data_IF_439608143802
#
_entry.id   IF_439608143802
#
_cell.length_a   1.000
_cell.length_b   1.000
_cell.length_c   1.000
_cell.angle_alpha   90.00
_cell.angle_beta   90.00
_cell.angle_gamma   90.00
#
_symmetry.space_group_name_H-M   'P 1'
#
loop_
_entity.id
_entity.type
_entity.pdbx_description
1 polymer ?
#
# COMPACT_ATOMS: atom_id res chain seq x y z
N UNK A 1 -28.29 23.33 -51.02
CA UNK A 1 -27.96 24.79 -49.90
C UNK A 1 -27.08 23.85 -49.07
N UNK A 2 -25.46 23.84 -48.38
CA UNK A 2 -24.95 23.36 -47.36
C UNK A 2 -24.32 24.17 -47.20
N UNK A 3 -24.33 24.05 -45.50
CA UNK A 3 -23.56 25.29 -44.59
C UNK A 3 -22.13 24.76 -44.09
N UNK A 4 -21.35 25.37 -44.56
CA UNK A 4 -19.87 25.07 -44.24
C UNK A 4 -19.61 24.90 -43.19
N UNK A 5 -19.61 24.08 -42.23
CA UNK A 5 -18.78 23.81 -40.82
C UNK A 5 -17.74 24.35 -41.17
N UNK A 6 -17.66 25.40 -40.08
CA UNK A 6 -16.32 26.39 -39.89
C UNK A 6 -14.90 25.53 -39.32
N UNK A 7 -13.96 25.28 -39.99
CA UNK A 7 -12.93 24.18 -39.23
C UNK A 7 -12.57 24.97 -38.07
N UNK A 8 -12.97 26.06 -37.67
CA UNK A 8 -12.54 26.36 -35.97
C UNK A 8 -12.88 25.40 -35.02
N UNK A 9 -14.06 25.09 -35.36
CA UNK A 9 -15.27 23.48 -34.70
C UNK A 9 -13.91 22.37 -34.85
N UNK A 10 -13.27 21.75 -35.53
CA UNK A 10 -12.73 20.78 -36.18
C UNK A 10 -11.68 20.29 -35.00
N UNK A 11 -11.00 21.82 -34.99
CA UNK A 11 -9.71 21.92 -33.91
C UNK A 11 -10.15 21.56 -32.52
N UNK A 12 -11.52 21.85 -31.66
CA UNK A 12 -11.40 21.51 -30.40
C UNK A 12 -12.07 20.40 -30.29
N UNK A 13 -12.20 19.44 -31.09
CA UNK A 13 -12.36 17.99 -30.38
C UNK A 13 -11.02 17.30 -30.66
N UNK A 14 -10.04 17.66 -31.55
CA UNK A 14 -9.05 17.15 -31.88
C UNK A 14 -7.92 17.43 -30.61
N UNK A 15 -8.13 17.99 -29.63
CA UNK A 15 -7.57 18.80 -28.51
C UNK A 15 -8.48 17.99 -27.31
N UNK A 16 -9.16 17.41 -27.03
CA UNK A 16 -9.85 16.46 -26.06
C UNK A 16 -10.25 15.29 -26.21
N UNK A 17 -8.84 14.75 -27.16
CA UNK A 17 -8.73 12.93 -27.35
C UNK A 17 -7.27 12.80 -26.63
N UNK A 18 -6.92 13.53 -25.75
CA UNK A 18 -5.38 13.08 -25.46
C UNK A 18 -5.76 13.03 -23.85
N UNK A 19 -6.86 12.86 -23.46
CA UNK A 19 -7.25 12.29 -22.24
C UNK A 19 -6.49 11.14 -21.91
N UNK A 20 -4.95 11.29 -21.81
CA UNK A 20 -4.17 9.58 -21.71
C UNK A 20 -5.01 8.80 -21.00
N UNK A 21 -4.95 7.39 -21.58
CA UNK A 21 -4.74 6.07 -21.00
C UNK A 21 -3.60 6.34 -20.18
N UNK A 22 -3.80 6.52 -19.16
CA UNK A 22 -2.57 6.08 -17.70
C UNK A 22 -2.13 4.67 -18.12
N UNK A 23 -0.91 4.54 -18.90
CA UNK A 23 -0.48 3.34 -18.93
C UNK A 23 -0.47 3.16 -17.04
N UNK A 24 -0.86 2.23 -17.13
CA UNK A 24 -0.88 1.99 -15.25
C UNK A 24 0.30 2.02 -14.76
N UNK A 25 0.72 2.56 -14.48
CA UNK A 25 2.23 2.62 -14.12
C UNK A 25 2.29 1.40 -12.59
N UNK A 26 3.31 1.00 -12.09
CA UNK A 26 3.36 0.48 -10.79
C UNK A 26 3.34 1.55 -9.89
N UNK A 27 2.77 1.85 -8.47
CA UNK A 27 2.58 2.85 -7.98
C UNK A 27 3.35 2.44 -6.69
N UNK A 28 3.84 3.58 -5.88
CA UNK A 28 4.87 3.40 -5.06
C UNK A 28 4.66 4.06 -3.92
N UNK A 29 3.54 3.25 -2.80
CA UNK A 29 3.25 4.20 -1.77
C UNK A 29 3.73 3.87 -0.15
N UNK A 30 4.13 5.11 0.56
CA UNK A 30 4.84 4.83 1.87
C UNK A 30 3.33 4.64 3.03
N UNK A 31 3.47 3.55 3.32
CA UNK A 31 2.59 2.76 4.47
C UNK A 31 2.70 3.83 5.42
N UNK A 32 1.62 4.84 5.82
CA UNK A 32 1.18 5.68 6.88
C UNK A 32 1.60 7.07 6.41
N UNK A 33 2.12 7.32 5.43
CA UNK A 33 2.56 8.42 4.48
C UNK A 33 3.73 8.89 5.64
N UNK A 34 2.91 10.41 6.03
CA UNK A 34 4.00 10.79 6.68
C UNK A 34 4.19 10.55 8.73
N UNK A 35 3.25 9.81 8.77
CA UNK A 35 3.07 8.61 10.03
C UNK A 35 4.01 7.28 10.13
N UNK A 36 4.38 7.05 8.80
CA UNK A 36 5.41 5.46 8.46
C UNK A 36 4.63 4.73 9.46
N UNK A 37 5.69 3.16 9.70
CA UNK A 37 5.21 2.26 10.34
C UNK A 37 5.33 2.47 11.40
N UNK A 38 4.15 2.89 12.46
CA UNK A 38 4.60 3.03 14.13
C UNK A 38 3.37 2.52 15.04
N UNK A 39 3.35 2.60 16.43
CA UNK A 39 2.67 2.31 16.87
C UNK A 39 1.56 3.09 17.40
N UNK A 40 0.08 2.81 17.39
CA UNK A 40 -1.38 3.79 17.22
C UNK A 40 -1.43 4.79 16.64
N UNK A 41 -0.93 3.98 15.58
CA UNK A 41 -2.01 4.80 14.17
C UNK A 41 -2.71 3.65 13.39
N UNK A 42 -3.77 4.48 12.95
CA UNK A 42 -5.06 4.01 12.28
C UNK A 42 -4.58 3.48 10.77
N UNK A 43 -4.35 2.33 10.53
CA UNK A 43 -3.62 1.75 9.50
C UNK A 43 -5.03 1.21 8.44
N UNK A 44 -5.78 0.95 9.76
CA UNK A 44 -7.68 0.63 9.08
C UNK A 44 -7.63 1.80 7.71
N UNK A 45 -7.74 2.85 8.48
CA UNK A 45 -8.20 4.46 7.81
C UNK A 45 -7.84 4.59 6.23
N UNK A 46 -5.96 3.90 6.98
CA UNK A 46 -4.90 4.72 5.61
C UNK A 46 -5.22 3.81 4.37
N UNK A 47 -5.38 2.69 4.37
CA UNK A 47 -5.95 1.54 3.87
C UNK A 47 -6.90 1.42 2.51
N UNK A 48 -8.40 2.33 3.68
CA UNK A 48 -8.78 2.59 2.85
C UNK A 48 -8.72 4.14 2.12
N UNK A 49 -8.34 5.06 2.91
CA UNK A 49 -7.86 6.34 2.14
C UNK A 49 -6.75 6.64 0.93
N UNK A 50 -6.16 5.23 0.92
CA UNK A 50 -4.93 5.15 -0.40
C UNK A 50 -5.89 3.56 -1.33
N UNK A 51 -7.17 3.22 -1.13
CA UNK A 51 -7.70 2.31 -2.30
C UNK A 51 -8.13 2.73 -3.73
N UNK A 52 -8.40 2.32 -4.15
CA UNK A 52 -7.77 1.19 -4.65
C UNK A 52 -6.65 1.11 -4.82
N UNK A 53 -5.36 -0.22 -4.91
CA UNK A 53 -3.89 -0.59 -4.73
C UNK A 53 -4.42 -1.59 -6.13
N UNK A 54 -3.26 -1.55 -6.71
CA UNK A 54 -3.13 -2.30 -7.98
C UNK A 54 -2.42 -3.23 -7.65
N UNK A 55 -2.41 -4.47 -8.38
CA UNK A 55 -1.46 -5.62 -8.39
C UNK A 55 0.22 -4.46 -9.60
N UNK A 56 1.10 -5.19 -8.73
CA UNK A 56 2.43 -4.80 -8.89
C UNK A 56 2.93 -3.09 -8.28
N UNK A 57 1.80 -2.92 -7.36
CA UNK A 57 1.50 -1.42 -6.46
C UNK A 57 2.77 -2.31 -5.82
N UNK A 58 3.67 -1.16 -5.06
CA UNK A 58 5.11 -1.21 -3.86
C UNK A 58 4.07 -0.50 -2.56
N UNK A 59 3.90 -1.34 -1.71
CA UNK A 59 4.14 -0.84 -0.14
C UNK A 59 5.91 -0.29 0.20
N UNK A 60 6.16 1.08 0.43
CA UNK A 60 7.12 0.97 1.38
C UNK A 60 7.16 1.03 2.89
N UNK A 61 7.52 0.32 3.62
CA UNK A 61 7.83 0.34 5.25
C UNK A 61 8.61 1.22 5.90
N UNK A 62 8.46 1.98 6.65
CA UNK A 62 9.63 2.60 7.29
C UNK A 62 9.60 2.64 8.31
N UNK A 63 10.61 2.47 9.40
CA UNK A 63 10.66 2.62 10.71
C UNK A 63 12.04 2.79 11.03
N UNK A 64 12.62 2.92 12.07
CA UNK A 64 13.58 3.20 12.70
C UNK A 64 14.32 2.01 13.26
N UNK A 65 15.16 1.99 12.99
CA UNK A 65 16.07 0.34 13.33
C UNK A 65 16.08 0.75 14.86
N UNK A 66 16.02 -0.59 15.74
CA UNK A 66 16.00 -0.27 17.56
C UNK A 66 17.31 0.28 18.01
N UNK A 67 17.24 1.26 18.85
CA UNK A 67 18.40 1.81 19.91
C UNK A 67 17.77 1.72 21.19
N UNK A 68 18.45 2.34 22.07
CA UNK A 68 18.05 2.83 23.17
C UNK A 68 16.61 3.36 23.48
N UNK A 69 16.47 4.03 22.45
CA UNK A 69 15.12 5.00 22.80
C UNK A 69 14.26 4.43 22.22
N UNK A 70 14.01 3.75 20.83
CA UNK A 70 13.70 3.55 19.49
C UNK A 70 12.82 1.81 19.94
N UNK A 71 11.54 1.39 19.72
CA UNK A 71 11.02 0.85 20.14
C UNK A 71 11.35 -0.20 18.38
N UNK A 72 11.82 -1.64 18.52
CA UNK A 72 11.55 -2.18 17.25
C UNK A 72 10.21 -2.61 16.64
N UNK A 73 10.79 -2.67 15.15
CA UNK A 73 9.09 -2.93 14.96
C UNK A 73 9.82 -3.74 13.39
N UNK A 74 8.75 -4.25 13.18
CA UNK A 74 8.85 -5.63 11.77
C UNK A 74 7.71 -5.51 10.90
N UNK A 75 7.46 -6.71 10.26
CA UNK A 75 6.39 -6.42 9.09
C UNK A 75 6.56 -8.01 8.68
N UNK A 76 5.43 -8.22 9.06
CA UNK A 76 4.93 -9.82 8.99
C UNK A 76 3.49 -9.57 7.77
N UNK A 77 3.71 -10.80 7.17
CA UNK A 77 2.57 -11.16 6.21
C UNK A 77 1.99 -12.86 6.96
N UNK A 78 0.68 -12.18 7.50
CA UNK A 78 -0.16 -12.98 8.38
C UNK A 78 -0.86 -14.24 7.11
N UNK A 79 -1.28 -15.05 7.15
CA UNK A 79 -1.87 -16.59 7.25
C UNK A 79 -2.91 -16.01 6.00
N UNK A 80 -3.97 -15.62 6.71
CA UNK A 80 -5.26 -15.45 7.00
C UNK A 80 -5.72 -14.42 7.63
N UNK A 81 -7.39 -14.26 7.02
CA UNK A 81 -8.14 -12.93 7.87
C UNK A 81 -8.48 -13.48 9.40
N UNK A 82 -8.59 -14.79 9.67
CA UNK A 82 -8.46 -14.87 10.94
C UNK A 82 -6.92 -14.85 12.39
N UNK A 83 -6.03 -15.23 11.34
CA UNK A 83 -4.58 -15.02 11.98
C UNK A 83 -4.64 -13.57 12.11
N UNK A 84 -5.35 -12.36 11.01
CA UNK A 84 -5.15 -10.91 11.28
C UNK A 84 -5.72 -10.38 12.05
N UNK A 85 -7.49 -10.94 11.81
CA UNK A 85 -7.98 -10.13 13.51
C UNK A 85 -7.87 -10.45 14.91
N UNK A 86 -7.20 -12.00 15.19
CA UNK A 86 -6.66 -12.55 16.60
C UNK A 86 -4.99 -11.78 17.11
N UNK A 87 -4.40 -11.24 15.69
CA UNK A 87 -2.85 -11.15 15.70
C UNK A 87 -1.92 -12.65 16.06
N UNK A 88 -2.46 -13.64 15.44
CA UNK A 88 -1.94 -14.59 15.56
C UNK A 88 -0.23 -15.21 14.64
N UNK A 89 0.67 -14.79 15.28
CA UNK A 89 2.12 -14.97 14.08
C UNK A 89 2.67 -16.20 13.37
N UNK A 90 1.52 -17.08 14.24
CA UNK A 90 2.43 -18.86 13.96
C UNK A 90 1.86 -18.68 12.87
N UNK A 91 3.15 -19.24 11.94
CA UNK A 91 3.52 -19.48 10.66
C UNK A 91 3.16 -18.24 9.83
N UNK A 92 3.17 -17.30 10.51
CA UNK A 92 2.96 -15.69 9.03
C UNK A 92 4.51 -15.49 8.63
N UNK A 93 4.77 -14.99 7.97
CA UNK A 93 5.92 -14.89 7.14
C UNK A 93 6.82 -13.48 7.57
N UNK A 94 7.54 -13.45 8.13
CA UNK A 94 8.43 -11.96 8.25
C UNK A 94 8.96 -11.77 6.97
N UNK A 95 8.87 -10.77 6.34
CA UNK A 95 8.79 -9.63 5.26
C UNK A 95 10.38 -8.42 5.10
N UNK A 96 9.70 -8.16 6.83
CA UNK A 96 10.92 -6.84 6.66
C UNK A 96 11.55 -7.31 8.49
N UNK A 97 12.40 -7.54 8.95
CA UNK A 97 13.14 -7.27 9.75
C UNK A 97 13.27 -6.23 10.54
N UNK A 98 13.81 -5.78 11.89
CA UNK A 98 13.87 -4.72 12.72
C UNK A 98 15.09 -3.44 12.21
N UNK A 99 15.73 -3.84 11.18
CA UNK A 99 16.58 -2.93 10.50
C UNK A 99 16.48 -2.64 9.09
N UNK A 100 15.33 -3.42 8.29
CA UNK A 100 14.76 -3.17 7.26
C UNK A 100 13.85 -1.67 6.41
N UNK A 101 13.60 -1.43 7.68
CA UNK A 101 12.52 -0.01 7.51
C UNK A 101 13.58 1.13 7.78
N UNK A 102 14.28 0.88 7.72
CA UNK A 102 15.76 2.18 7.54
C UNK A 102 15.84 2.64 6.61
N UNK A 103 16.48 3.86 6.58
CA UNK A 103 16.85 4.86 5.25
C UNK A 103 15.56 4.69 4.00
N UNK A 104 15.64 3.78 2.87
CA UNK A 104 14.59 3.96 2.28
C UNK A 104 13.03 3.41 2.30
N UNK A 105 13.94 2.33 3.17
CA UNK A 105 12.43 1.49 4.01
C UNK A 105 12.52 0.53 3.04
N UNK A 106 11.92 -0.83 3.79
CA UNK A 106 11.12 -2.03 2.96
C UNK A 106 10.45 -1.69 2.02
N UNK A 107 10.86 -2.31 0.72
CA UNK A 107 9.73 -2.30 0.11
C UNK A 107 9.17 -3.86 -0.70
N UNK A 108 7.86 -3.81 -0.37
CA UNK A 108 6.88 -4.81 -0.79
C UNK A 108 5.93 -4.33 -1.87
N UNK A 109 6.47 -5.72 -2.98
CA UNK A 109 5.61 -5.87 -4.16
C UNK A 109 4.51 -6.53 -4.45
N UNK A 110 2.99 -6.50 -4.27
CA UNK A 110 1.83 -6.80 -4.31
C UNK A 110 1.20 -7.62 -5.76
N UNK A 111 2.33 -9.07 -5.97
CA UNK A 111 2.35 -9.44 -7.33
C UNK A 111 1.51 -10.36 -7.29
N UNK A 112 0.54 -11.00 -6.72
CA UNK A 112 -0.67 -11.50 -6.48
C UNK A 112 -1.79 -11.45 -6.43
N UNK A 113 -2.82 -11.88 -6.84
CA UNK A 113 -4.96 -11.43 -6.70
C UNK A 113 -5.44 -12.11 -5.78
N UNK A 114 -4.68 -12.04 -4.46
CA UNK A 114 -4.73 -12.37 -3.29
C UNK A 114 -4.85 -11.36 -2.02
N UNK A 115 -6.04 -11.53 -0.59
CA UNK A 115 -5.66 -10.56 0.19
C UNK A 115 -4.48 -10.59 0.47
N UNK A 116 -3.59 -9.56 1.27
CA UNK A 116 -2.63 -8.91 2.16
C UNK A 116 -2.61 -9.07 3.21
N UNK A 117 -2.30 -9.54 4.61
CA UNK A 117 -2.77 -8.96 5.82
C UNK A 117 -1.06 -8.83 6.33
N UNK A 118 -1.14 -7.65 6.80
CA UNK A 118 0.31 -7.07 7.44
C UNK A 118 -0.08 -6.80 8.47
N UNK A 119 0.74 -6.68 9.22
CA UNK A 119 1.37 -6.63 10.69
C UNK A 119 2.80 -6.38 11.74
N UNK A 120 3.02 -5.94 12.79
CA UNK A 120 3.90 -5.77 13.22
C UNK A 120 3.89 -7.01 14.22
N UNK A 121 5.37 -8.03 14.38
CA UNK A 121 5.58 -8.89 14.61
C UNK A 121 6.05 -8.92 15.81
N UNK A 122 6.23 -7.59 16.43
CA UNK A 122 7.62 -7.25 17.92
C UNK A 122 6.38 -7.15 19.46
N UNK A 123 7.01 -7.96 20.04
CA UNK A 123 6.47 -8.02 21.26
C UNK A 123 5.48 -8.75 21.44
N UNK A 124 5.86 -10.19 21.07
CA UNK A 124 4.62 -10.97 20.91
C UNK A 124 3.35 -10.07 20.56
N UNK A 125 3.40 -9.68 18.68
CA UNK A 125 1.99 -9.68 18.61
C UNK A 125 1.54 -8.30 19.24
N UNK A 126 1.59 -7.73 20.69
CA UNK A 126 1.16 -6.39 20.78
C UNK A 126 0.88 -5.39 20.29
N UNK A 127 2.33 -5.29 19.39
CA UNK A 127 1.92 -3.86 18.63
C UNK A 127 0.93 -4.71 17.46
N UNK A 128 1.23 -5.64 16.98
CA UNK A 128 -0.36 -5.82 16.10
C UNK A 128 -2.05 -5.30 16.76
N UNK A 129 -1.93 -5.98 17.82
CA UNK A 129 -3.17 -6.10 19.00
C UNK A 129 -3.60 -4.96 19.61
N UNK A 130 -2.43 -3.99 19.87
CA UNK A 130 -2.85 -3.33 20.74
C UNK A 130 -1.99 -1.80 19.99
N UNK A 131 -0.89 -2.06 19.31
CA UNK A 131 -0.54 -0.62 19.26
C UNK A 131 -0.71 -0.92 17.58
N UNK A 132 -2.19 -0.86 17.42
CA UNK A 132 -2.99 -1.05 15.79
C UNK A 132 -1.65 -1.28 14.44
N UNK A 133 -0.85 -1.43 14.77
CA UNK A 133 -0.03 -1.83 13.66
C UNK A 133 0.22 -3.00 12.24
N UNK A 134 -1.10 -3.18 11.96
CA UNK A 134 -1.99 -4.07 11.04
C UNK A 134 -2.22 -3.75 9.76
N UNK A 135 -2.59 -3.72 8.89
CA UNK A 135 -3.71 -3.86 7.89
C UNK A 135 -3.86 -4.54 6.96
N UNK A 136 -4.90 -4.73 6.48
CA UNK A 136 -4.96 -5.84 5.23
C UNK A 136 -5.50 -4.91 3.96
N UNK A 137 -4.93 -5.36 2.63
CA UNK A 137 -5.56 -4.59 1.24
C UNK A 137 -5.70 -5.84 0.40
N UNK A 138 -6.56 -5.81 -0.89
CA UNK A 138 -6.80 -6.90 -1.98
C UNK A 138 -6.39 -6.12 -3.40
N UNK A 139 -5.11 -5.95 -3.22
CA UNK A 139 -4.79 -5.59 -5.17
C UNK A 139 -5.56 -6.14 -6.01
N UNK A 140 -6.21 -4.71 -6.95
CA UNK A 140 -6.91 -5.27 -8.02
C UNK A 140 -6.17 -5.55 -9.31
N UNK A 141 -6.06 -5.72 -10.40
CA UNK A 141 -5.84 -5.85 -11.51
C UNK A 141 -6.40 -4.55 -12.31
N UNK A 142 -5.43 -4.03 -13.18
CA UNK A 142 -5.26 -2.49 -13.95
C UNK A 142 -6.02 -3.36 -15.20
N UNK A 143 -7.84 -2.34 -15.42
CA UNK A 143 -8.05 -2.37 -16.36
C UNK A 143 -7.35 -1.73 -17.00
N UNK A 144 -6.66 -2.02 -18.48
CA UNK A 144 -6.65 -0.88 -19.54
C UNK A 144 -8.07 -1.29 -20.40
N UNK A 145 -8.72 0.39 -20.35
CA UNK A 145 -9.87 0.69 -21.27
C UNK A 145 -8.52 1.29 -22.19
#
# INVERSE_FOLDING_TARGET
MASPISYAQGLIILLSASMFAVDGFANTTVVGGTENWRFGFNYTNWAIQNSPMYLNDALVFKFDPPNSTTFPHSVYLLRDFQSFLACNLTGAKMVADVTNGGGNGFKFVMKKWQPYYFACGEHDGLHCKIGLMKFAVFPLPRCHF
#
